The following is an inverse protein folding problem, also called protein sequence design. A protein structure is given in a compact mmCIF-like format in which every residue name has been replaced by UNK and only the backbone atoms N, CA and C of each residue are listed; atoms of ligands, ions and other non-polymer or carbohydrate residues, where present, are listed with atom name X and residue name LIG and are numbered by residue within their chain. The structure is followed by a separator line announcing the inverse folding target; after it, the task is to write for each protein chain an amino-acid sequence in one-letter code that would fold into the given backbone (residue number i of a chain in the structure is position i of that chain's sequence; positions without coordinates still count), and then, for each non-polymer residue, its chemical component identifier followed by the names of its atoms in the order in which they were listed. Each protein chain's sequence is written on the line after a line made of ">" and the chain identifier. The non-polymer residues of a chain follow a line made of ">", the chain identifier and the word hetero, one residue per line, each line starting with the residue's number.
data_IF_554062669927
#
_entry.id   IF_554062669927
#
_cell.length_a   1.000
_cell.length_b   1.000
_cell.length_c   1.000
_cell.angle_alpha   90.00
_cell.angle_beta   90.00
_cell.angle_gamma   90.00
#
_symmetry.space_group_name_H-M   'P 1'
#
loop_
_entity.id
_entity.type
_entity.pdbx_description
1 polymer ?
#
# COMPACT_ATOMS: atom_id res chain seq x y z
N UNK A 1 -3.57 1.71 1.71
CA UNK A 1 -2.84 0.78 0.98
C UNK A 1 -1.88 0.18 0.75
N UNK A 2 -0.49 -0.70 0.44
CA UNK A 2 0.81 -0.97 0.98
C UNK A 2 1.23 -1.47 -0.63
N UNK A 3 2.71 -0.94 -0.53
CA UNK A 3 3.67 -1.77 -1.65
C UNK A 3 4.04 -3.02 -1.16
N UNK A 4 4.00 -4.01 -2.49
CA UNK A 4 5.00 -5.19 -2.47
C UNK A 4 6.01 -5.47 -1.53
N UNK A 5 7.12 -4.49 -1.71
CA UNK A 5 8.65 -4.20 -1.00
C UNK A 5 8.01 -4.60 0.25
N UNK A 6 7.35 -3.16 1.12
CA UNK A 6 6.95 -3.07 1.71
C UNK A 6 6.12 -4.18 3.14
N UNK A 7 5.29 -5.11 2.29
CA UNK A 7 4.45 -6.13 2.36
C UNK A 7 6.15 -7.48 2.61
N UNK A 8 6.17 -7.45 2.24
CA UNK A 8 7.80 -8.76 2.18
C UNK A 8 8.61 -8.19 3.07
N UNK A 9 8.88 -7.13 3.31
CA UNK A 9 10.40 -6.62 4.35
C UNK A 9 9.05 -6.69 5.87
N UNK A 10 7.81 -6.36 5.82
CA UNK A 10 7.43 -6.86 7.51
C UNK A 10 7.27 -8.50 7.30
N UNK A 11 6.79 -9.23 6.80
CA UNK A 11 7.19 -10.75 7.03
C UNK A 11 8.20 -11.14 7.13
N UNK A 12 9.41 -10.46 6.73
CA UNK A 12 10.61 -11.08 7.04
C UNK A 12 10.84 -10.75 8.15
N UNK A 13 9.98 -9.26 8.87
CA UNK A 13 10.55 -8.69 10.14
C UNK A 13 9.68 -8.86 11.40
N UNK A 14 8.60 -9.74 10.98
CA UNK A 14 8.08 -10.43 12.05
C UNK A 14 8.87 -11.78 12.27
N UNK A 15 9.00 -12.65 11.05
CA UNK A 15 9.89 -14.13 11.21
C UNK A 15 11.03 -13.75 11.86
N UNK A 16 11.89 -12.71 11.70
CA UNK A 16 13.66 -12.38 12.50
C UNK A 16 13.02 -12.49 14.08
N UNK A 17 12.00 -11.57 14.42
CA UNK A 17 11.30 -11.12 15.66
C UNK A 17 10.80 -12.12 16.63
N UNK A 18 10.31 -13.20 16.09
CA UNK A 18 9.75 -14.25 16.57
C UNK A 18 8.53 -13.84 16.83
N UNK A 19 7.79 -12.56 16.39
CA UNK A 19 6.26 -12.03 16.65
C UNK A 19 4.79 -12.30 16.03
N UNK A 20 5.08 -14.03 16.41
CA UNK A 20 3.86 -15.25 16.08
C UNK A 20 2.44 -14.90 17.12
N UNK A 21 1.42 -14.96 16.08
CA UNK A 21 0.36 -14.93 17.23
C UNK A 21 -0.16 -13.43 16.91
N UNK A 22 0.41 -12.33 16.59
CA UNK A 22 0.04 -10.93 16.52
C UNK A 22 -0.59 -10.49 15.25
N UNK A 23 -1.78 -9.88 15.08
CA UNK A 23 -2.28 -9.46 13.86
C UNK A 23 -2.02 -7.80 14.09
N UNK A 24 -1.81 -7.64 12.56
CA UNK A 24 -1.16 -6.21 12.23
C UNK A 24 -1.61 -5.54 11.30
N UNK A 25 -2.21 -4.14 11.04
CA UNK A 25 -2.58 -3.38 10.38
C UNK A 25 -1.35 -3.21 9.15
N UNK A 26 -1.14 -4.14 8.20
CA UNK A 26 0.02 -3.48 7.46
C UNK A 26 -0.51 -2.87 5.89
N UNK A 27 -0.27 -1.38 6.05
CA UNK A 27 -0.92 -0.34 5.70
C UNK A 27 0.51 1.00 5.24
N UNK A 28 0.51 1.47 4.73
CA UNK A 28 0.79 2.40 4.47
C UNK A 28 -0.01 3.93 5.05
N UNK A 29 1.37 5.15 5.05
CA UNK A 29 0.77 5.72 6.12
C UNK A 29 -0.45 6.54 5.38
N UNK A 30 -0.17 7.11 3.89
CA UNK A 30 -1.02 7.76 3.11
C UNK A 30 -1.97 7.01 2.54
N UNK A 31 -3.26 7.91 2.57
CA UNK A 31 -5.40 7.25 2.75
C UNK A 31 -5.11 7.63 1.56
N UNK A 32 -4.66 7.91 -0.47
CA UNK A 32 -5.56 8.00 -1.02
C UNK A 32 -6.88 6.54 -1.20
N UNK A 33 -8.19 7.33 -2.00
CA UNK A 33 -8.76 6.81 -2.23
C UNK A 33 -8.50 5.72 -3.04
N UNK A 34 -9.69 4.43 -3.20
CA UNK A 34 -9.07 3.62 -4.39
C UNK A 34 -9.15 4.25 -5.71
N UNK A 35 -10.07 5.15 -5.71
CA UNK A 35 -10.76 6.14 -7.02
C UNK A 35 -9.51 6.76 -7.62
N UNK A 36 -8.72 7.60 -6.82
CA UNK A 36 -7.39 8.46 -7.07
C UNK A 36 -5.89 7.61 -7.31
N UNK A 37 -5.87 6.18 -6.44
CA UNK A 37 -4.92 5.58 -6.82
C UNK A 37 -5.16 4.62 -8.10
N UNK A 38 -6.13 4.08 -8.55
CA UNK A 38 -6.36 3.58 -9.49
C UNK A 38 -6.06 4.29 -10.89
N UNK A 39 -6.99 5.72 -10.71
CA UNK A 39 -6.77 6.60 -11.72
C UNK A 39 -5.68 6.95 -11.69
N UNK A 40 -4.13 7.51 -11.12
CA UNK A 40 -3.25 7.72 -11.26
C UNK A 40 -2.36 6.69 -11.69
N UNK A 41 -3.03 5.17 -11.85
CA UNK A 41 -2.22 3.97 -11.44
C UNK A 41 -2.39 4.06 -13.48
N UNK A 42 -3.71 3.81 -13.87
CA UNK A 42 -4.11 3.74 -15.39
C UNK A 42 -3.52 4.56 -16.08
N UNK A 43 -3.66 5.49 -15.92
CA UNK A 43 -2.79 7.26 -16.63
C UNK A 43 -1.22 6.93 -16.11
N UNK A 44 -0.68 6.32 -15.22
CA UNK A 44 0.50 5.81 -15.56
C UNK A 44 1.07 4.88 -16.69
N UNK A 45 0.42 4.14 -16.75
CA UNK A 45 0.19 2.69 -17.87
C UNK A 45 -0.28 2.68 -18.68
N UNK A 46 -0.38 3.66 -19.43
CA UNK A 46 -1.21 4.31 -20.70
C UNK A 46 -2.75 3.72 -20.81
N UNK A 47 -3.35 3.27 -19.89
CA UNK A 47 -4.34 2.19 -19.69
C UNK A 47 -5.99 2.86 -19.84
N UNK A 48 -6.93 2.57 -20.01
CA UNK A 48 -8.22 3.28 -20.30
C UNK A 48 -8.53 3.51 -18.52
N UNK A 49 -9.23 4.63 -18.76
CA UNK A 49 -9.96 4.91 -17.33
C UNK A 49 -10.84 3.86 -16.82
N UNK A 50 -10.44 3.89 -15.38
CA UNK A 50 -11.26 2.52 -14.68
C UNK A 50 -12.84 3.05 -14.36
N UNK A 51 -13.72 2.73 -14.34
CA UNK A 51 -15.25 2.77 -14.23
C UNK A 51 -15.45 2.55 -13.05
N UNK A 52 -15.94 3.13 -11.93
CA UNK A 52 -16.42 2.95 -10.29
C UNK A 52 -17.46 2.94 -10.73
N UNK A 53 -18.35 1.55 -9.53
CA UNK A 53 -19.28 1.44 -9.18
C UNK A 53 -20.24 2.86 -8.57
N UNK A 54 -21.19 3.49 -8.61
CA UNK A 54 -21.66 4.47 -7.44
C UNK A 54 -21.83 4.25 -6.24
N UNK A 55 -21.43 5.52 -5.20
CA UNK A 55 -21.00 5.19 -3.86
C UNK A 55 -22.56 4.56 -3.24
N UNK A 56 -22.77 3.06 -2.62
CA UNK A 56 -23.97 2.67 -1.91
C UNK A 56 -23.86 3.38 -0.16
N UNK A 57 -25.41 3.30 0.60
CA UNK A 57 -25.81 4.30 1.67
C UNK A 57 -24.92 3.13 2.87
N UNK A 58 -24.13 1.47 2.24
CA UNK A 58 -23.75 0.59 3.08
C UNK A 58 -21.61 1.11 2.82
N UNK A 59 -21.50 2.12 2.03
CA UNK A 59 -20.30 2.49 1.60
C UNK A 59 -19.37 3.10 3.17
N UNK A 60 -19.09 2.72 4.00
CA UNK A 60 -18.57 3.00 5.22
C UNK A 60 -16.91 3.78 5.17
N UNK A 61 -16.75 4.60 4.81
CA UNK A 61 -15.01 4.89 4.98
C UNK A 61 -14.40 4.76 6.74
N UNK A 62 -13.52 4.53 6.24
CA UNK A 62 -12.64 4.21 7.32
C UNK A 62 -10.70 3.73 7.22
N UNK A 63 -10.24 4.59 8.41
CA UNK A 63 -8.63 5.17 8.45
C UNK A 63 -8.33 4.22 9.16
N UNK A 64 -7.30 3.50 8.59
CA UNK A 64 -6.53 2.44 9.35
C UNK A 64 -5.30 3.07 9.50
N UNK A 65 -5.20 2.49 11.22
CA UNK A 65 -3.94 3.05 11.57
C UNK A 65 -2.78 1.81 11.25
N UNK A 66 -1.66 2.13 10.97
CA UNK A 66 -0.71 1.06 10.53
C UNK A 66 0.54 1.37 12.46
N UNK A 67 0.16 1.52 13.37
CA UNK A 67 0.98 2.56 14.32
C UNK A 67 1.81 1.02 15.07
N UNK A 68 0.52 -0.10 15.32
CA UNK A 68 1.19 -1.17 15.92
C UNK A 68 1.95 -1.91 15.33
N UNK A 69 2.10 -2.03 14.02
CA UNK A 69 2.75 -2.29 13.17
C UNK A 69 3.92 -1.63 13.37
N UNK A 70 4.25 -0.78 13.29
CA UNK A 70 5.14 0.23 13.83
C UNK A 70 6.11 0.67 14.75
N UNK A 71 5.19 0.19 15.77
CA UNK A 71 6.01 0.63 17.27
C UNK A 71 6.29 -1.22 17.84
N UNK A 72 5.92 -1.73 17.14
CA UNK A 72 6.12 -3.40 17.79
C UNK A 72 7.00 -4.14 16.80
N UNK A 73 7.23 -3.86 15.28
CA UNK A 73 8.09 -4.01 14.47
C UNK A 73 9.57 -3.06 14.67
N UNK A 74 9.58 -1.82 15.05
CA UNK A 74 10.52 -1.03 14.93
C UNK A 74 10.38 -0.68 13.29
N UNK A 75 9.25 -1.03 12.42
CA UNK A 75 8.96 -1.32 11.21
C UNK A 75 8.83 0.42 10.62
N UNK A 76 9.73 0.91 9.65
CA UNK A 76 9.42 2.35 8.59
C UNK A 76 8.82 2.08 7.20
N UNK A 77 7.97 2.12 6.68
CA UNK A 77 7.57 1.82 5.59
C UNK A 77 8.97 2.98 4.18
N UNK A 78 8.86 1.97 3.71
CA UNK A 78 9.89 2.20 2.23
C UNK A 78 8.68 3.24 1.04
N UNK A 79 8.06 2.52 1.21
CA UNK A 79 6.33 3.21 0.47
C UNK A 79 5.48 4.20 1.40
N UNK A 80 6.17 4.74 2.15
CA UNK A 80 4.67 5.54 3.14
C UNK A 80 3.39 6.13 2.43
N UNK A 81 3.88 6.64 1.29
CA UNK A 81 2.64 7.25 0.33
C UNK A 81 2.54 6.29 -1.36
N UNK A 82 0.98 5.76 -1.39
CA UNK A 82 1.11 4.52 -2.13
C UNK A 82 0.53 5.50 -3.93
N UNK A 83 0.41 6.47 -3.65
CA UNK A 83 0.94 7.55 -5.00
C UNK A 83 1.92 7.26 -5.83
N UNK A 84 3.19 7.11 -4.70
CA UNK A 84 4.86 7.10 -5.21
C UNK A 84 5.43 6.10 -5.06
N UNK A 85 4.41 5.03 -5.54
CA UNK A 85 5.08 3.25 -6.27
C UNK A 85 5.10 3.13 -7.18
N UNK A 86 5.96 4.41 -7.81
CA UNK A 86 6.65 4.49 -9.51
C UNK A 86 7.86 4.31 -9.68
N UNK A 87 8.98 4.71 -8.67
CA UNK A 87 9.91 4.91 -9.12
C UNK A 87 10.99 3.73 -9.48
N UNK A 88 10.54 2.39 -9.33
CA UNK A 88 10.95 1.03 -9.77
C UNK A 88 10.77 0.09 -10.92
N UNK A 89 9.92 0.79 -11.93
CA UNK A 89 9.85 0.41 -13.42
C UNK A 89 10.39 1.05 -14.35
N UNK A 90 11.12 2.42 -14.42
CA UNK A 90 11.39 3.14 -16.05
C UNK A 90 13.10 2.22 -15.89
N UNK A 91 13.39 1.38 -15.30
CA UNK A 91 14.97 0.74 -15.97
C UNK A 91 15.59 -0.47 -16.24
N UNK A 92 14.36 -1.01 -16.86
CA UNK A 92 14.68 -2.37 -17.56
C UNK A 92 13.87 -2.99 -18.68
N UNK A 93 13.83 -1.41 -19.63
CA UNK A 93 13.39 -1.59 -20.80
C UNK A 93 14.81 -0.97 -22.02
N UNK A 94 15.96 -1.69 -21.27
CA UNK A 94 17.18 -1.58 -22.43
C UNK A 94 17.71 -3.00 -22.41
N UNK A 95 16.99 -3.70 -23.47
CA UNK A 95 18.01 -4.73 -24.12
C UNK A 95 16.97 -5.88 -24.97
#
# INVERSE_FOLDING_TARGET
>A
LIHLEDCISILIEIIKQDKWGRVYNACADEHPSRQEFYTAATAALNLPLPHFAPPSPTDTFKIISSEKLKKDLSYRFIYSNPMLFKEIQLSKEEF
#
